data_IF_181696352321
#
_entry.id   IF_181696352321
#
_cell.length_a   1.000
_cell.length_b   1.000
_cell.length_c   1.000
_cell.angle_alpha   90.00
_cell.angle_beta   90.00
_cell.angle_gamma   90.00
#
_symmetry.space_group_name_H-M   'P 1'
#
loop_
_entity.id
_entity.type
_entity.pdbx_description
1 polymer ?
#
# COMPACT_ATOMS: atom_id res chain seq x y z
N UNK A 1 8.13 -21.34 13.86
CA UNK A 1 8.75 -20.08 13.10
C UNK A 1 7.82 -18.93 11.99
N UNK A 2 8.32 -17.55 12.89
CA UNK A 2 7.72 -17.03 11.64
C UNK A 2 8.19 -16.76 10.74
N UNK A 3 7.40 -16.18 9.76
CA UNK A 3 8.22 -15.61 8.43
C UNK A 3 9.56 -14.62 8.66
N UNK A 4 9.00 -13.65 9.66
CA UNK A 4 9.79 -12.74 10.11
C UNK A 4 11.20 -13.53 10.46
N UNK A 5 11.27 -14.61 11.87
CA UNK A 5 12.13 -15.41 11.96
C UNK A 5 13.19 -15.77 10.79
N UNK A 6 12.60 -16.81 10.07
CA UNK A 6 12.76 -17.05 9.10
C UNK A 6 13.90 -16.19 7.94
N UNK A 7 13.37 -15.06 7.46
CA UNK A 7 13.87 -14.18 6.84
C UNK A 7 14.89 -13.27 7.22
N UNK A 8 15.01 -12.67 8.81
CA UNK A 8 16.33 -13.17 9.58
C UNK A 8 17.37 -14.06 9.39
N UNK A 9 16.86 -15.11 9.87
CA UNK A 9 17.92 -16.57 9.48
C UNK A 9 18.28 -16.45 8.20
N UNK A 10 17.81 -16.43 7.35
CA UNK A 10 18.57 -16.02 5.61
C UNK A 10 19.67 -15.09 6.02
N UNK A 11 19.36 -13.78 5.61
CA UNK A 11 19.49 -12.76 5.59
C UNK A 11 21.23 -12.52 6.35
N UNK A 12 21.52 -13.21 7.87
CA UNK A 12 22.89 -13.38 8.41
C UNK A 12 23.59 -14.30 7.91
N UNK A 13 23.41 -15.00 7.39
CA UNK A 13 24.14 -16.05 6.09
C UNK A 13 24.52 -15.37 5.15
N UNK A 14 23.92 -14.18 4.48
CA UNK A 14 24.55 -12.78 3.35
C UNK A 14 25.79 -12.80 3.85
N UNK A 15 26.66 -12.08 2.97
CA UNK A 15 27.66 -10.99 2.97
C UNK A 15 26.97 -9.82 4.00
N UNK A 16 28.22 -8.90 4.57
CA UNK A 16 27.50 -8.08 5.40
C UNK A 16 27.08 -6.89 4.52
N UNK A 17 27.88 -6.52 3.12
CA UNK A 17 27.74 -5.55 2.07
C UNK A 17 25.65 -5.83 2.23
N UNK A 18 25.47 -7.32 1.52
CA UNK A 18 24.27 -7.86 1.20
C UNK A 18 23.25 -7.67 2.33
N UNK A 19 23.85 -7.67 3.40
CA UNK A 19 22.73 -7.36 4.31
C UNK A 19 22.06 -5.95 4.86
N UNK A 20 23.08 -5.35 4.52
CA UNK A 20 22.75 -3.76 5.08
C UNK A 20 22.27 -2.81 3.59
N UNK A 21 22.44 -3.60 2.45
CA UNK A 21 21.58 -3.56 1.14
C UNK A 21 20.17 -4.07 1.07
N UNK A 22 19.50 -4.90 1.72
CA UNK A 22 18.67 -5.76 2.47
C UNK A 22 17.92 -5.17 2.96
N UNK A 23 19.29 -4.82 4.13
CA UNK A 23 18.08 -4.06 5.55
C UNK A 23 17.25 -2.93 4.74
N UNK A 24 18.36 -1.57 4.36
CA UNK A 24 17.67 -0.05 3.68
C UNK A 24 16.50 -0.57 2.70
N UNK A 25 16.42 -1.63 1.98
CA UNK A 25 15.39 -1.58 1.33
C UNK A 25 14.08 -2.19 2.09
N UNK A 26 14.59 -2.93 3.40
CA UNK A 26 12.82 -3.32 4.04
C UNK A 26 12.55 -2.09 4.97
N UNK A 27 13.78 -1.02 4.85
CA UNK A 27 13.48 -0.16 5.72
C UNK A 27 12.45 1.14 5.09
N UNK A 28 13.22 1.39 3.53
CA UNK A 28 12.56 1.93 2.98
C UNK A 28 10.91 1.69 2.37
N UNK A 29 10.69 -0.12 2.39
CA UNK A 29 9.28 -0.39 1.95
C UNK A 29 8.81 0.20 3.21
N UNK A 30 9.02 0.11 4.48
CA UNK A 30 8.25 0.24 5.88
C UNK A 30 8.04 1.47 5.68
N UNK A 31 9.06 2.24 5.32
CA UNK A 31 8.40 4.32 5.25
C UNK A 31 7.44 3.90 4.05
N UNK A 32 7.44 3.89 2.62
CA UNK A 32 6.74 3.48 2.04
C UNK A 32 5.11 3.27 2.34
N UNK A 33 5.07 1.92 3.15
CA UNK A 33 3.83 1.13 2.98
C UNK A 33 3.28 2.04 3.48
N UNK A 34 3.74 2.99 4.78
CA UNK A 34 2.78 3.83 5.56
C UNK A 34 2.31 4.72 4.41
N UNK A 35 2.56 5.30 3.55
CA UNK A 35 2.50 6.41 2.99
C UNK A 35 1.15 6.06 1.89
N UNK A 36 1.29 4.37 1.35
CA UNK A 36 0.37 3.90 -0.09
C UNK A 36 -0.46 3.13 0.63
N UNK A 37 -0.90 2.85 1.58
CA UNK A 37 -1.64 1.38 1.91
C UNK A 37 -3.22 2.27 2.34
N UNK A 38 -3.97 2.17 2.28
CA UNK A 38 -5.60 1.94 2.24
C UNK A 38 -5.81 1.64 3.90
N UNK A 39 -6.17 2.49 4.63
CA UNK A 39 -6.81 2.00 6.01
C UNK A 39 -7.57 1.33 5.96
N UNK A 40 -8.30 0.00 6.80
CA UNK A 40 -8.73 -0.78 6.84
C UNK A 40 -10.14 -0.41 6.64
N UNK A 41 -10.96 0.97 7.08
CA UNK A 41 -12.10 1.53 6.62
C UNK A 41 -12.24 2.00 5.00
N UNK A 42 -10.88 2.15 4.30
CA UNK A 42 -10.79 2.61 2.82
C UNK A 42 -11.02 1.13 2.05
N UNK A 43 -10.61 0.17 2.40
CA UNK A 43 -10.52 -0.96 2.08
C UNK A 43 -11.71 -1.65 1.64
N UNK A 44 -12.63 -1.50 3.38
CA UNK A 44 -13.96 -1.96 2.98
C UNK A 44 -14.75 -1.08 2.24
N UNK A 45 -14.96 0.29 2.03
CA UNK A 45 -15.49 1.07 1.25
C UNK A 45 -15.10 0.62 -0.26
N UNK A 46 -13.78 0.39 -0.45
CA UNK A 46 -13.47 -0.35 -2.15
C UNK A 46 -14.26 -1.53 -2.18
N UNK A 47 -14.40 -2.37 -1.31
CA UNK A 47 -14.55 -3.75 -1.17
C UNK A 47 -16.50 -3.74 -1.60
N UNK A 48 -16.49 -2.69 -0.85
CA UNK A 48 -18.30 -2.36 -0.89
C UNK A 48 -18.68 -2.20 -2.19
N UNK A 49 -17.95 -1.08 -2.82
CA UNK A 49 -18.26 -0.53 -4.03
C UNK A 49 -18.15 -1.58 -5.39
N UNK A 50 -16.88 -2.54 -4.86
CA UNK A 50 -16.88 -3.24 -5.91
C UNK A 50 -17.28 -4.34 -6.19
N UNK A 51 -18.61 -4.77 -5.19
CA UNK A 51 -19.42 -5.39 -4.96
C UNK A 51 -20.50 -5.05 -5.71
N UNK A 52 -21.18 -3.86 -5.80
CA UNK A 52 -22.14 -3.45 -6.73
C UNK A 52 -22.48 -3.86 -7.79
N UNK A 53 -23.78 -4.43 -8.34
CA UNK A 53 -23.88 -4.74 -9.24
C UNK A 53 -24.13 -4.03 -10.60
N UNK A 54 -24.68 -2.60 -9.82
CA UNK A 54 -25.42 -1.70 -10.85
C UNK A 54 -24.19 -0.38 -10.35
N UNK A 55 -23.14 0.07 -10.41
CA UNK A 55 -22.39 0.81 -9.73
C UNK A 55 -22.50 2.38 -10.59
N UNK A 56 -22.62 3.27 -9.87
CA UNK A 56 -22.93 4.79 -10.45
C UNK A 56 -21.19 4.95 -11.50
N UNK A 57 -21.47 5.06 -12.82
CA UNK A 57 -20.27 5.73 -12.66
C UNK A 57 -19.93 7.11 -13.12
N UNK A 58 -19.09 8.03 -13.31
CA UNK A 58 -18.88 9.23 -13.94
C UNK A 58 -17.67 9.41 -15.02
N UNK A 59 -17.65 10.40 -15.62
CA UNK A 59 -16.55 10.85 -16.76
C UNK A 59 -15.74 11.52 -16.06
N UNK A 60 -14.58 11.30 -16.44
CA UNK A 60 -13.33 12.12 -16.33
C UNK A 60 -13.42 13.68 -15.14
N UNK A 61 -14.45 14.24 -16.39
CA UNK A 61 -14.64 15.73 -16.57
C UNK A 61 -15.54 15.97 -15.09
N UNK A 62 -16.38 15.30 -15.14
CA UNK A 62 -17.63 15.25 -13.86
C UNK A 62 -16.51 14.93 -12.90
N UNK A 63 -15.93 14.28 -12.68
CA UNK A 63 -14.88 13.60 -11.94
C UNK A 63 -13.99 15.06 -11.01
N UNK A 64 -13.57 15.63 -12.07
CA UNK A 64 -12.92 16.43 -11.54
C UNK A 64 -13.55 17.49 -10.88
N UNK A 65 -14.75 17.96 -11.90
CA UNK A 65 -15.12 19.33 -11.64
C UNK A 65 -15.84 18.71 -9.89
N UNK A 66 -16.59 17.97 -9.71
CA UNK A 66 -17.05 17.75 -8.57
C UNK A 66 -15.86 17.59 -6.98
N UNK A 67 -14.16 16.95 -7.89
CA UNK A 67 -12.79 17.42 -6.72
C UNK A 67 -13.26 18.61 -6.68
N UNK A 68 -12.89 19.85 -7.71
CA UNK A 68 -12.63 21.14 -7.50
C UNK A 68 -13.51 21.92 -6.76
N UNK A 69 -14.76 21.42 -6.59
CA UNK A 69 -16.05 22.25 -5.53
C UNK A 69 -15.82 21.41 -4.41
N UNK A 70 -14.91 20.55 -3.85
CA UNK A 70 -14.63 19.67 -2.53
C UNK A 70 -13.15 20.30 -1.69
N UNK A 71 -12.48 20.68 -2.72
CA UNK A 71 -10.90 21.23 -2.31
C UNK A 71 -10.85 22.59 -2.40
N UNK A 72 -11.82 23.48 -2.90
CA UNK A 72 -11.65 24.72 -3.21
C UNK A 72 -11.95 25.24 -1.88
#
# INVERSE_FOLDING_TARGET
>A
MTKLEQVIAELKKLPPEMQEDWAAMFLDQLDEQHRYTLTDEQVEEVRRRMADKNPVYLTLEEAKERLAKLLG
#
